data_IF_995115989641
#
_entry.id   IF_995115989641
#
_cell.length_a   1.000
_cell.length_b   1.000
_cell.length_c   1.000
_cell.angle_alpha   90.00
_cell.angle_beta   90.00
_cell.angle_gamma   90.00
#
_symmetry.space_group_name_H-M   'P 1'
#
loop_
_entity.id
_entity.type
_entity.pdbx_description
1 polymer ?
#
# COMPACT_ATOMS: atom_id res chain seq x y z
N UNK A 1 12.54 -24.12 -16.30
CA UNK A 1 11.39 -23.52 -17.77
C UNK A 1 10.07 -23.87 -17.29
N UNK A 2 9.67 -23.84 -15.95
CA UNK A 2 8.25 -24.26 -15.62
C UNK A 2 7.24 -23.24 -16.26
N UNK A 3 6.15 -23.41 -16.81
CA UNK A 3 5.38 -22.49 -18.00
C UNK A 3 4.18 -22.04 -16.50
N UNK A 4 4.74 -20.68 -16.54
CA UNK A 4 3.27 -20.30 -15.76
C UNK A 4 2.90 -19.58 -16.92
N UNK A 5 1.26 -20.41 -16.01
CA UNK A 5 0.22 -19.94 -16.96
C UNK A 5 0.08 -18.54 -16.89
N UNK A 6 -0.59 -17.83 -18.39
CA UNK A 6 -1.10 -16.16 -18.25
C UNK A 6 -1.85 -16.05 -16.84
N UNK A 7 -1.97 -15.96 -15.68
CA UNK A 7 -2.69 -15.28 -15.08
C UNK A 7 -3.03 -13.85 -15.96
N UNK A 8 -4.37 -13.96 -15.87
CA UNK A 8 -4.50 -12.46 -16.33
C UNK A 8 -5.01 -11.60 -15.25
N UNK A 9 -5.09 -10.13 -15.47
CA UNK A 9 -4.98 -9.44 -14.23
C UNK A 9 -6.52 -9.57 -13.74
N UNK A 10 -7.22 -9.47 -14.28
CA UNK A 10 -9.06 -9.45 -14.33
C UNK A 10 -9.35 -10.63 -12.79
N UNK A 11 -9.02 -11.77 -13.08
CA UNK A 11 -9.21 -12.79 -12.03
C UNK A 11 -8.25 -12.49 -10.94
N UNK A 12 -7.34 -11.99 -10.42
CA UNK A 12 -6.42 -11.42 -9.85
C UNK A 12 -6.84 -10.58 -9.14
N UNK A 13 -7.48 -9.14 -9.99
CA UNK A 13 -8.19 -8.28 -9.49
C UNK A 13 -9.47 -8.76 -8.29
N UNK A 14 -10.62 -9.84 -8.95
CA UNK A 14 -11.29 -10.37 -8.12
C UNK A 14 -11.04 -10.65 -7.15
N UNK A 15 -9.58 -11.49 -7.37
CA UNK A 15 -9.82 -12.23 -5.83
C UNK A 15 -9.06 -11.65 -4.51
N UNK A 16 -8.45 -10.77 -5.24
CA UNK A 16 -7.61 -9.26 -4.02
C UNK A 16 -9.03 -8.55 -3.59
N UNK A 17 -9.85 -8.59 -4.37
CA UNK A 17 -11.04 -7.40 -3.97
C UNK A 17 -11.67 -8.33 -3.10
N UNK A 18 -12.05 -9.56 -3.39
CA UNK A 18 -13.50 -10.32 -2.42
C UNK A 18 -12.17 -10.29 -1.31
N UNK A 19 -10.37 -10.54 -1.26
CA UNK A 19 -9.96 -11.00 -0.42
C UNK A 19 -10.31 -9.75 0.53
N UNK A 20 -10.02 -8.65 0.23
CA UNK A 20 -9.47 -7.35 0.97
C UNK A 20 -11.41 -6.97 1.71
N UNK A 21 -12.49 -7.35 1.20
CA UNK A 21 -13.57 -7.39 1.68
C UNK A 21 -14.02 -8.39 2.66
N UNK A 22 -13.70 -9.50 2.53
CA UNK A 22 -13.34 -10.38 3.37
C UNK A 22 -12.59 -9.91 4.30
N UNK A 23 -11.45 -9.47 4.44
CA UNK A 23 -10.56 -9.12 5.62
C UNK A 23 -11.08 -8.13 6.51
N UNK A 24 -11.81 -7.31 5.81
CA UNK A 24 -13.15 -6.14 6.29
C UNK A 24 -13.98 -6.97 7.26
N UNK A 25 -14.70 -7.92 6.80
CA UNK A 25 -15.82 -8.48 7.46
C UNK A 25 -14.87 -9.17 8.50
N UNK A 26 -14.11 -9.98 8.18
CA UNK A 26 -13.45 -10.89 9.49
C UNK A 26 -12.89 -10.34 10.72
N UNK A 27 -12.72 -9.06 10.42
CA UNK A 27 -11.48 -8.78 11.35
C UNK A 27 -12.59 -7.70 12.48
N UNK A 28 -13.63 -7.35 12.13
CA UNK A 28 -14.52 -6.48 12.79
C UNK A 28 -14.25 -5.60 13.19
N UNK A 29 -13.54 -4.69 12.54
CA UNK A 29 -12.89 -3.91 12.61
C UNK A 29 -13.85 -2.40 12.63
N UNK A 30 -14.14 -1.88 13.48
CA UNK A 30 -14.91 -1.15 13.49
C UNK A 30 -14.11 0.37 14.26
N UNK A 31 -13.23 1.50 13.88
CA UNK A 31 -13.79 2.17 13.07
C UNK A 31 -12.15 2.74 12.13
N UNK A 32 -12.45 3.90 11.18
CA UNK A 32 -13.02 4.47 10.17
C UNK A 32 -13.54 4.19 9.19
N UNK A 33 -14.54 4.79 7.97
CA UNK A 33 -14.78 4.32 7.07
C UNK A 33 -13.26 3.74 5.89
N UNK A 34 -14.02 2.81 5.36
CA UNK A 34 -12.65 1.76 4.14
C UNK A 34 -11.37 1.89 4.75
N UNK A 35 -11.51 1.68 6.12
CA UNK A 35 -9.70 0.87 6.07
C UNK A 35 -8.91 0.04 5.62
N UNK A 36 -9.72 -0.77 5.37
CA UNK A 36 -9.53 -2.47 4.37
C UNK A 36 -7.95 -2.50 4.06
N UNK A 37 -7.44 -2.21 3.24
CA UNK A 37 -5.96 -2.56 2.97
C UNK A 37 -5.25 -1.25 2.62
N UNK A 38 -4.26 -1.04 3.59
CA UNK A 38 -4.04 0.37 3.22
C UNK A 38 -2.19 -0.11 3.58
N UNK A 39 -1.24 0.17 2.74
CA UNK A 39 -0.49 -0.07 2.68
C UNK A 39 0.83 1.22 3.49
N UNK A 40 0.12 2.20 3.06
CA UNK A 40 0.64 3.53 3.85
C UNK A 40 0.61 3.41 5.31
N UNK A 41 -0.87 3.60 5.89
CA UNK A 41 -1.25 3.49 7.47
C UNK A 41 -1.00 2.39 8.23
N UNK A 42 -0.51 1.23 7.43
CA UNK A 42 -0.52 -0.36 8.29
C UNK A 42 0.82 -0.17 8.86
N UNK A 43 1.94 0.37 7.50
CA UNK A 43 3.21 0.41 7.95
C UNK A 43 3.20 1.50 8.67
N UNK A 44 2.37 2.55 8.80
CA UNK A 44 3.03 3.92 10.15
C UNK A 44 2.18 3.33 11.46
N UNK A 45 1.03 2.69 11.41
CA UNK A 45 1.16 1.97 12.57
C UNK A 45 2.06 0.46 12.96
N UNK A 46 2.30 -0.13 12.26
CA UNK A 46 3.57 -0.74 12.86
C UNK A 46 4.93 -0.17 13.20
N UNK A 47 5.05 1.46 12.77
CA UNK A 47 6.44 1.69 12.81
C UNK A 47 6.22 2.25 14.78
N UNK A 48 5.16 2.86 14.79
CA UNK A 48 4.71 3.29 15.91
C UNK A 48 4.27 3.20 16.79
N UNK A 49 3.68 1.88 16.86
CA UNK A 49 3.54 0.21 17.88
C UNK A 49 5.13 -0.32 18.44
N UNK A 50 5.72 -0.36 17.61
CA UNK A 50 6.92 -0.45 17.69
C UNK A 50 8.25 0.17 18.23
N UNK A 51 7.41 1.78 17.75
CA UNK A 51 8.45 2.88 18.65
C UNK A 51 7.88 2.85 19.73
N UNK A 52 6.32 3.03 20.16
CA UNK A 52 5.74 2.90 21.42
C UNK A 52 5.86 1.82 22.56
N UNK A 53 6.03 0.52 21.94
CA UNK A 53 6.96 -0.30 22.63
C UNK A 53 8.43 -0.52 23.20
N UNK A 54 8.75 0.33 22.60
CA UNK A 54 10.34 0.40 22.22
C UNK A 54 11.02 1.76 23.19
N UNK A 55 10.54 2.66 23.04
CA UNK A 55 10.40 4.01 23.29
C UNK A 55 9.67 4.77 24.47
N UNK A 56 8.60 3.81 25.07
CA UNK A 56 7.48 4.69 25.70
C UNK A 56 6.71 5.64 25.27
N UNK A 57 6.99 5.86 24.03
CA UNK A 57 5.82 7.07 23.39
C UNK A 57 5.09 7.20 23.27
N UNK A 58 4.00 7.63 23.27
CA UNK A 58 2.28 8.17 23.12
C UNK A 58 2.21 8.23 21.82
N UNK A 59 2.67 7.65 21.02
CA UNK A 59 2.12 8.04 19.34
C UNK A 59 1.02 7.47 19.09
N UNK A 60 0.40 8.50 18.20
CA UNK A 60 -1.07 7.86 17.47
C UNK A 60 -1.32 6.37 16.97
N UNK A 61 -2.23 5.49 17.24
CA UNK A 61 -2.20 4.39 16.46
C UNK A 61 -3.89 3.77 16.27
N UNK A 62 -3.97 3.69 14.88
CA UNK A 62 -5.28 3.40 14.75
C UNK A 62 -6.12 2.28 16.14
N UNK A 63 -7.25 2.51 16.19
CA UNK A 63 -8.11 2.00 17.04
C UNK A 63 -7.33 0.12 16.57
N UNK A 64 -8.03 0.05 15.57
CA UNK A 64 -7.38 -1.26 14.31
C UNK A 64 -6.76 -1.99 14.83
N UNK A 65 -5.33 -1.31 14.89
CA UNK A 65 -4.05 -1.68 15.02
C UNK A 65 -3.95 -1.81 16.55
N UNK A 66 -4.00 -1.66 17.25
CA UNK A 66 -3.98 -2.33 18.81
C UNK A 66 -3.86 -3.84 18.66
N UNK A 67 -4.56 -4.39 17.73
CA UNK A 67 -4.72 -6.07 17.84
C UNK A 67 -4.65 -6.66 16.41
N UNK A 68 -4.47 -5.91 15.24
CA UNK A 68 -4.29 -6.43 13.82
C UNK A 68 -2.78 -5.92 12.70
N UNK A 69 -2.59 -4.72 13.87
CA UNK A 69 -1.61 -3.67 12.91
C UNK A 69 -0.15 -4.82 12.14
N UNK A 70 -0.49 -5.61 12.66
CA UNK A 70 1.08 -5.96 11.65
C UNK A 70 0.81 -7.29 10.80
N UNK A 71 -0.23 -7.32 10.41
CA UNK A 71 -0.62 -8.50 9.23
C UNK A 71 -0.32 -8.05 8.11
N UNK A 72 -0.76 -6.56 7.98
CA UNK A 72 -1.11 -6.57 6.22
C UNK A 72 -0.03 -6.16 5.75
N UNK A 73 1.32 -5.41 6.55
CA UNK A 73 2.63 -5.28 5.58
C UNK A 73 3.54 -6.17 5.59
N UNK A 74 3.50 -7.01 6.90
CA UNK A 74 4.59 -8.14 7.08
C UNK A 74 3.77 -9.21 6.37
N UNK A 75 2.43 -9.39 6.30
CA UNK A 75 2.09 -10.43 5.55
C UNK A 75 1.75 -10.46 3.95
N UNK A 76 1.78 -9.49 3.42
CA UNK A 76 1.72 -9.02 1.84
C UNK A 76 3.68 -9.36 1.75
N UNK A 77 4.57 -8.89 2.42
CA UNK A 77 5.68 -9.28 2.15
C UNK A 77 6.31 -10.72 2.09
N UNK A 78 5.76 -11.20 3.17
CA UNK A 78 5.69 -12.82 3.36
C UNK A 78 5.26 -13.90 2.32
N UNK A 79 4.01 -12.83 2.30
CA UNK A 79 3.22 -13.70 0.73
C UNK A 79 4.09 -13.56 -0.75
N UNK A 80 4.46 -12.06 -0.93
CA UNK A 80 4.85 -11.84 -2.14
C UNK A 80 6.45 -12.74 -2.04
N UNK A 81 7.50 -12.89 -0.82
CA UNK A 81 8.40 -13.55 -1.16
C UNK A 81 8.01 -15.34 -1.29
N UNK A 82 7.14 -15.58 -0.79
CA UNK A 82 7.12 -17.20 -0.88
C UNK A 82 6.29 -17.31 -2.76
N UNK A 83 5.96 -16.53 -3.00
CA UNK A 83 5.39 -16.15 -4.64
C UNK A 83 6.16 -15.99 -5.53
N UNK A 84 7.47 -15.24 -5.20
CA UNK A 84 8.32 -14.89 -6.19
C UNK A 84 9.33 -16.24 -5.99
N UNK A 85 9.85 -16.74 -4.59
CA UNK A 85 10.53 -17.85 -4.86
C UNK A 85 9.78 -19.23 -5.80
N UNK A 86 8.77 -19.55 -5.41
CA UNK A 86 7.84 -20.67 -5.51
C UNK A 86 8.23 -20.43 -7.23
N UNK A 87 7.50 -19.05 -8.13
CA UNK A 87 8.01 -18.98 -9.26
C UNK A 87 9.17 -18.95 -9.82
N UNK A 88 10.28 -18.75 -9.05
CA UNK A 88 11.47 -18.77 -9.32
C UNK A 88 11.90 -17.35 -10.20
N UNK A 89 11.42 -16.24 -9.97
CA UNK A 89 11.28 -15.56 -10.85
C UNK A 89 12.35 -14.42 -9.30
N UNK A 90 12.03 -14.58 -8.18
CA UNK A 90 13.18 -13.94 -7.34
C UNK A 90 14.40 -13.37 -7.40
N UNK A 91 14.29 -11.56 -7.72
CA UNK A 91 15.51 -11.34 -8.02
C UNK A 91 16.31 -10.45 -6.89
N UNK A 92 17.53 -10.46 -6.51
CA UNK A 92 17.92 -9.52 -5.33
C UNK A 92 18.58 -8.22 -6.56
N UNK A 93 17.23 -7.10 -6.62
CA UNK A 93 18.09 -5.49 -6.84
C UNK A 93 18.33 -4.43 -6.15
N UNK A 94 19.44 -3.83 -6.38
CA UNK A 94 19.97 -3.08 -5.90
C UNK A 94 19.44 -1.27 -6.12
N UNK A 95 19.00 -0.28 -5.70
CA UNK A 95 18.91 0.93 -6.28
C UNK A 95 20.18 1.18 -6.77
N UNK A 96 19.79 2.05 -8.24
CA UNK A 96 21.08 2.93 -8.40
C UNK A 96 21.83 3.66 -7.71
N UNK A 97 21.20 4.43 -6.51
CA UNK A 97 21.44 5.23 -5.67
C UNK A 97 20.62 4.94 -4.36
N UNK A 98 21.01 4.52 -3.23
CA UNK A 98 20.35 4.16 -2.21
C UNK A 98 19.52 5.60 -1.53
N UNK A 99 20.40 6.96 -1.62
CA UNK A 99 19.78 8.67 -1.39
C UNK A 99 18.80 8.61 -1.63
N UNK A 100 19.00 8.33 -3.50
CA UNK A 100 17.57 9.06 -3.71
C UNK A 100 16.25 8.02 -3.60
N UNK A 101 16.39 6.54 -3.66
CA UNK A 101 15.32 5.96 -3.47
C UNK A 101 15.15 6.05 -1.68
N UNK A 102 15.84 6.70 -0.70
CA UNK A 102 15.23 7.08 0.61
C UNK A 102 14.78 8.19 0.78
N UNK A 103 14.73 9.05 -0.08
CA UNK A 103 14.18 10.51 -0.30
C UNK A 103 12.72 10.36 -1.12
N UNK A 104 13.16 9.89 -2.03
CA UNK A 104 11.16 9.01 -2.78
C UNK A 104 10.41 8.53 -1.79
N UNK A 105 11.29 7.28 -0.91
CA UNK A 105 10.56 6.79 0.34
C UNK A 105 9.72 7.58 1.08
N UNK A 106 10.28 8.63 1.12
CA UNK A 106 9.87 9.75 2.71
C UNK A 106 8.98 10.89 2.00
N UNK A 107 9.26 11.02 0.75
CA UNK A 107 8.11 11.98 -0.25
C UNK A 107 6.48 11.16 -0.30
N UNK A 108 6.88 9.61 -0.75
CA UNK A 108 5.85 9.09 -0.85
C UNK A 108 4.93 8.93 0.54
N UNK A 109 5.91 8.80 1.66
CA UNK A 109 4.94 8.70 3.02
C UNK A 109 4.36 9.52 3.05
N UNK A 110 4.87 10.61 3.15
CA UNK A 110 4.45 12.30 4.04
C UNK A 110 3.07 12.49 3.00
N UNK A 111 3.29 12.76 1.69
CA UNK A 111 1.92 13.08 0.58
C UNK A 111 0.94 11.79 0.85
N UNK A 112 1.22 10.29 0.89
CA UNK A 112 0.48 9.66 1.29
C UNK A 112 -0.44 9.44 2.46
N UNK A 113 0.16 10.06 3.52
CA UNK A 113 -0.55 10.44 4.52
C UNK A 113 -1.31 11.68 4.64
N UNK A 114 -0.75 12.65 4.09
CA UNK A 114 -1.34 13.53 3.38
C UNK A 114 -3.12 13.53 2.72
N UNK A 115 -3.00 13.06 1.80
CA UNK A 115 -3.52 12.42 1.13
C UNK A 115 -4.81 11.31 2.34
N UNK A 116 -4.48 11.17 2.72
CA UNK A 116 -5.38 10.44 3.79
C UNK A 116 -5.72 8.66 3.04
N UNK A 117 -4.69 8.21 2.42
CA UNK A 117 -4.37 7.01 2.17
C UNK A 117 -3.34 6.50 1.12
N UNK A 118 -3.25 5.17 0.89
CA UNK A 118 -2.49 4.40 -0.09
C UNK A 118 -3.57 4.72 -1.15
N UNK A 119 -3.27 4.07 -2.54
CA UNK A 119 -3.56 4.32 -3.56
C UNK A 119 -4.99 3.20 -3.92
N UNK A 120 -5.49 2.20 -3.13
CA UNK A 120 -6.05 1.50 -2.71
C UNK A 120 -7.47 2.02 -1.50
N UNK A 121 -6.46 1.85 -0.49
CA UNK A 121 -7.54 3.08 0.47
C UNK A 121 -8.48 4.33 -0.56
N UNK A 122 -7.53 5.04 -1.09
CA UNK A 122 -8.23 5.85 -1.74
C UNK A 122 -9.40 5.39 -2.24
N UNK A 123 -8.97 3.89 -3.28
CA UNK A 123 -10.01 3.71 -3.98
C UNK A 123 -11.20 3.29 -3.27
N UNK A 124 -11.00 2.73 -2.11
CA UNK A 124 -12.07 2.18 -1.37
C UNK A 124 -13.30 3.15 -0.72
N UNK A 125 -12.67 4.53 -0.16
CA UNK A 125 -12.96 5.16 0.63
C UNK A 125 -13.98 5.95 -0.98
N UNK A 126 -13.49 6.04 -2.02
CA UNK A 126 -14.54 6.18 -3.40
C UNK A 126 -15.67 5.75 -3.64
N UNK A 127 -15.19 4.01 -3.32
CA UNK A 127 -16.60 3.27 -3.52
C UNK A 127 -17.39 3.33 -2.56
N UNK A 128 -16.84 3.99 -1.00
CA UNK A 128 -17.83 3.89 0.12
C UNK A 128 -18.17 5.44 -0.48
N UNK A 129 -18.17 6.25 -1.51
CA UNK A 129 -19.20 7.41 -2.06
C UNK A 129 -18.50 8.97 -1.08
N UNK A 130 -16.87 8.63 -0.39
CA UNK A 130 -16.56 9.55 0.24
C UNK A 130 -15.65 10.38 -0.60
N UNK A 131 -16.30 11.85 -1.02
CA UNK A 131 -15.63 12.77 -1.82
C UNK A 131 -14.49 13.10 -1.20
N UNK A 132 -14.02 13.35 -0.35
CA UNK A 132 -12.47 13.07 -0.17
C UNK A 132 -11.41 12.30 -0.24
N UNK A 133 -12.14 11.17 -0.24
CA UNK A 133 -11.26 9.70 -1.17
C UNK A 133 -11.30 10.55 -2.87
N UNK A 134 -12.61 10.84 -3.50
CA UNK A 134 -12.55 10.75 -4.71
C UNK A 134 -11.43 11.79 -5.21
N UNK A 135 -11.48 13.10 -4.35
CA UNK A 135 -10.34 14.17 -4.90
C UNK A 135 -8.88 13.61 -4.74
N UNK A 136 -8.46 13.10 -3.81
CA UNK A 136 -6.98 12.29 -3.43
C UNK A 136 -6.99 11.10 -4.38
N UNK A 137 -7.78 10.50 -5.07
CA UNK A 137 -7.44 9.33 -5.94
C UNK A 137 -7.21 10.11 -7.41
N UNK A 138 -7.86 11.20 -7.69
CA UNK A 138 -8.39 12.10 -9.31
C UNK A 138 -6.68 12.39 -8.64
N UNK A 139 -6.22 13.27 -7.63
CA UNK A 139 -5.19 13.99 -7.59
C UNK A 139 -3.79 13.04 -7.97
N UNK A 140 -4.07 11.77 -7.36
CA UNK A 140 -3.18 10.88 -7.50
C UNK A 140 -2.51 10.48 -8.98
N UNK A 141 -3.65 10.15 -9.62
CA UNK A 141 -4.01 9.70 -10.88
C UNK A 141 -3.37 10.85 -11.95
N UNK A 142 -3.63 11.78 -11.80
CA UNK A 142 -3.33 13.34 -12.43
C UNK A 142 -1.50 13.48 -12.49
N UNK A 143 -1.42 13.72 -11.00
CA UNK A 143 0.69 12.68 -10.11
C UNK A 143 1.04 12.47 -11.06
N UNK A 144 0.20 11.22 -11.17
CA UNK A 144 1.59 10.12 -11.79
C UNK A 144 1.01 10.25 -13.51
N UNK A 145 -0.10 10.20 -14.01
CA UNK A 145 0.23 10.50 -15.51
C UNK A 145 1.05 11.73 -15.63
N UNK A 146 0.69 13.10 -15.46
CA UNK A 146 2.07 13.88 -15.55
C UNK A 146 3.67 13.63 -14.96
N UNK A 147 3.66 13.43 -13.87
CA UNK A 147 5.41 12.68 -13.71
C UNK A 147 5.56 11.34 -15.00
N UNK A 148 4.76 10.66 -15.41
CA UNK A 148 5.07 9.78 -16.38
C UNK A 148 5.43 10.22 -17.34
N UNK A 149 4.54 11.45 -17.66
CA UNK A 149 4.68 12.35 -19.00
C UNK A 149 6.03 13.16 -19.41
N UNK A 150 6.17 13.52 -18.42
CA UNK A 150 7.26 14.61 -17.76
C UNK A 150 8.59 13.62 -18.13
N UNK A 151 8.49 12.51 -17.37
CA UNK A 151 9.64 11.25 -17.63
C UNK A 151 9.73 11.08 -19.14
N UNK A 152 9.06 10.30 -19.87
CA UNK A 152 8.78 10.08 -21.14
C UNK A 152 9.47 11.24 -22.11
N UNK A 153 9.08 12.31 -21.78
CA UNK A 153 9.57 13.80 -22.76
C UNK A 153 11.10 13.93 -22.42
N UNK A 154 11.57 13.31 -20.88
CA UNK A 154 12.79 13.81 -21.08
C UNK A 154 14.05 12.66 -21.39
N UNK A 155 13.22 11.94 -21.61
CA UNK A 155 13.69 10.36 -21.90
C UNK A 155 14.01 10.50 -23.63
N UNK A 156 13.06 10.78 -24.12
CA UNK A 156 13.26 11.48 -26.15
C UNK A 156 13.27 12.40 -26.36
N UNK A 157 14.35 13.40 -25.47
CA UNK A 157 15.09 14.34 -25.88
C UNK A 157 16.75 13.98 -25.61
#
# INVERSE_FOLDING_TARGET
MTGTRPVSAVPMGIIAGILAVAAGSFFDVRPPEAYGVCMACHARDLVNWTLNGVVRTHLDVAPASLFFPVLTPIGVLIGALIASKTSGEFRWQKPDSSVKAFLYGIFVMNFALLAGGCSIRLLLRTAAGEALGLIGFGGMVIGVVLGTFWLRWRATQ
#
